data_IF_971793959511
#
_entry.id   IF_971793959511
#
_cell.length_a   1.000
_cell.length_b   1.000
_cell.length_c   1.000
_cell.angle_alpha   90.00
_cell.angle_beta   90.00
_cell.angle_gamma   90.00
#
_symmetry.space_group_name_H-M   'P 1'
#
loop_
_entity.id
_entity.type
_entity.pdbx_description
1 polymer ?
#
# COMPACT_ATOMS: atom_id res chain seq x y z
N UNK A 1 4.05 -26.36 4.98
CA UNK A 1 4.16 -26.58 6.06
C UNK A 1 4.62 -25.49 6.86
N UNK A 2 5.80 -25.90 6.93
CA UNK A 2 7.29 -25.15 8.15
C UNK A 2 7.82 -23.36 6.68
N UNK A 3 7.79 -23.39 6.13
CA UNK A 3 8.41 -21.92 5.36
C UNK A 3 7.49 -21.13 5.55
N UNK A 4 6.41 -21.18 5.21
CA UNK A 4 5.61 -20.13 5.54
C UNK A 4 5.40 -19.77 6.26
N UNK A 5 5.39 -20.57 7.89
CA UNK A 5 5.19 -19.66 9.03
C UNK A 5 6.41 -19.08 9.55
N UNK A 6 7.70 -19.64 9.35
CA UNK A 6 9.37 -18.52 9.90
C UNK A 6 9.39 -17.36 8.26
N UNK A 7 8.47 -17.37 7.39
CA UNK A 7 8.69 -16.28 6.48
C UNK A 7 7.53 -15.13 7.03
N UNK A 8 5.83 -15.82 7.29
CA UNK A 8 4.90 -14.80 8.21
C UNK A 8 5.65 -14.33 9.52
N UNK A 9 6.47 -15.00 10.21
CA UNK A 9 7.19 -14.35 11.71
C UNK A 9 8.01 -13.01 10.91
N UNK A 10 8.55 -13.30 10.39
CA UNK A 10 9.40 -11.96 9.57
C UNK A 10 8.47 -10.76 9.45
N UNK A 11 7.62 -10.86 8.60
CA UNK A 11 6.85 -9.84 7.46
C UNK A 11 5.74 -9.02 8.78
N UNK A 12 4.96 -9.90 9.93
CA UNK A 12 3.93 -9.53 10.53
C UNK A 12 4.41 -7.86 11.49
N UNK A 13 5.82 -7.48 11.89
CA UNK A 13 5.69 -6.40 12.47
C UNK A 13 6.10 -5.38 11.29
N UNK A 14 6.30 -5.63 10.30
CA UNK A 14 6.11 -4.52 8.96
C UNK A 14 4.81 -4.13 8.34
N UNK A 15 3.85 -5.39 8.58
CA UNK A 15 2.82 -5.17 8.29
C UNK A 15 2.12 -3.97 9.50
N UNK A 16 2.25 -4.54 10.67
CA UNK A 16 1.45 -3.88 11.75
C UNK A 16 1.94 -1.84 11.86
N UNK A 17 3.23 -2.17 11.23
CA UNK A 17 3.94 -0.60 11.20
C UNK A 17 3.01 0.19 9.59
N UNK A 18 2.59 -0.58 8.71
CA UNK A 18 1.90 0.16 7.02
C UNK A 18 0.83 0.10 8.01
N UNK A 19 0.06 -1.26 8.23
CA UNK A 19 -1.26 -0.90 8.88
C UNK A 19 -1.52 0.47 9.83
N UNK A 20 -0.46 0.66 11.05
CA UNK A 20 -0.78 2.28 11.50
C UNK A 20 -0.67 3.35 10.65
N UNK A 21 0.39 3.15 9.63
CA UNK A 21 0.46 4.50 9.21
C UNK A 21 -0.81 4.71 7.92
N UNK A 22 -1.51 3.34 7.59
CA UNK A 22 -2.53 3.13 6.87
C UNK A 22 -3.46 4.28 6.76
N UNK A 23 -3.93 3.58 8.46
CA UNK A 23 -4.93 3.84 9.14
C UNK A 23 -5.01 5.84 9.72
N UNK A 24 -3.62 6.09 9.94
CA UNK A 24 -3.62 7.46 10.19
C UNK A 24 -3.74 8.30 8.84
N UNK A 25 -3.18 7.54 7.99
CA UNK A 25 -3.46 8.00 6.04
C UNK A 25 -5.27 8.28 6.25
N UNK A 26 -5.65 7.22 6.37
CA UNK A 26 -7.07 6.90 6.14
C UNK A 26 -8.18 8.00 7.04
N UNK A 27 -7.69 7.94 8.29
CA UNK A 27 -8.43 9.17 9.16
C UNK A 27 -7.85 10.59 9.05
N UNK A 28 -6.78 11.01 8.26
CA UNK A 28 -6.50 12.45 8.17
C UNK A 28 -6.96 12.62 6.47
N UNK A 29 -7.60 12.19 5.53
CA UNK A 29 -8.27 12.48 4.39
C UNK A 29 -9.38 11.97 3.99
N UNK A 30 -9.53 13.50 3.39
CA UNK A 30 -11.84 13.66 3.33
C UNK A 30 -11.93 12.41 2.63
N UNK A 31 -13.51 12.13 3.06
CA UNK A 31 -13.93 11.12 2.23
C UNK A 31 -14.03 11.45 1.21
N UNK A 32 -14.49 10.73 0.02
CA UNK A 32 -14.68 11.16 -1.62
C UNK A 32 -16.82 11.41 -1.87
N UNK A 33 -16.82 11.30 -1.12
CA UNK A 33 -18.17 10.98 -1.23
C UNK A 33 -19.04 12.31 -0.43
N UNK A 34 -18.67 12.29 1.08
CA UNK A 34 -19.27 13.48 1.89
C UNK A 34 -18.06 14.91 2.04
N UNK A 35 -16.66 14.48 1.81
CA UNK A 35 -15.89 15.97 2.27
C UNK A 35 -15.41 15.33 3.27
N UNK A 36 -16.28 14.84 4.50
CA UNK A 36 -16.10 14.51 6.22
C UNK A 36 -14.69 13.90 5.72
N UNK A 37 -14.31 13.42 7.30
CA UNK A 37 -13.27 12.46 7.82
C UNK A 37 -13.84 11.23 8.48
N UNK A 38 -12.84 9.85 8.09
CA UNK A 38 -13.20 9.26 8.80
C UNK A 38 -12.83 9.12 10.36
N UNK A 39 -14.17 8.61 11.10
CA UNK A 39 -14.50 8.38 12.42
C UNK A 39 -13.97 7.17 12.83
N UNK A 40 -13.17 6.57 13.89
CA UNK A 40 -13.08 5.27 14.07
C UNK A 40 -14.02 5.01 15.44
N UNK A 41 -15.08 4.27 15.33
CA UNK A 41 -16.34 4.18 15.97
C UNK A 41 -16.64 2.65 16.78
N UNK A 42 -16.84 2.23 17.50
CA UNK A 42 -17.21 0.64 18.22
C UNK A 42 -17.60 0.20 17.16
N UNK A 43 -18.33 0.47 16.00
CA UNK A 43 -18.83 -0.29 15.32
C UNK A 43 -17.99 -0.45 14.06
N UNK A 44 -17.54 0.11 13.83
CA UNK A 44 -16.15 -0.07 12.31
C UNK A 44 -14.42 -0.30 12.41
N UNK A 45 -13.99 -0.55 13.82
CA UNK A 45 -12.70 -0.41 14.33
C UNK A 45 -12.22 -1.60 14.01
N UNK A 46 -12.97 -3.05 13.93
CA UNK A 46 -12.45 -4.22 13.39
C UNK A 46 -12.33 -3.83 12.09
N UNK A 47 -13.13 -3.28 11.27
CA UNK A 47 -13.34 -3.39 9.74
C UNK A 47 -11.83 -2.93 9.35
N UNK A 48 -11.44 -1.65 9.93
CA UNK A 48 -10.53 -0.69 9.76
C UNK A 48 -9.23 -1.07 9.73
N UNK A 49 -9.01 -1.93 11.15
CA UNK A 49 -8.00 -2.40 11.34
C UNK A 49 -7.53 -3.93 10.37
N UNK A 50 -8.81 -4.56 10.33
CA UNK A 50 -8.60 -5.66 9.44
C UNK A 50 -8.03 -5.43 8.24
N UNK A 51 -8.38 -4.26 7.20
CA UNK A 51 -8.18 -4.29 5.80
C UNK A 51 -7.43 -3.15 5.79
N UNK A 52 -6.82 -2.31 7.20
CA UNK A 52 -5.20 -1.56 7.00
C UNK A 52 -4.43 -2.89 6.89
N UNK A 53 -4.06 -4.10 7.50
CA UNK A 53 -3.39 -4.93 7.73
C UNK A 53 -3.72 -6.29 6.45
N UNK A 54 -4.61 -6.17 5.53
CA UNK A 54 -4.83 -6.74 4.55
C UNK A 54 -4.01 -6.09 3.62
N UNK A 55 -4.31 -4.49 3.59
CA UNK A 55 -3.41 -4.02 2.48
C UNK A 55 -1.89 -4.02 2.92
N UNK A 56 -1.67 -4.27 4.36
CA UNK A 56 -0.03 -3.90 4.44
C UNK A 56 0.63 -5.44 3.82
N UNK A 57 -0.12 -6.53 4.47
CA UNK A 57 0.57 -7.65 3.92
C UNK A 57 0.28 -7.58 1.95
N UNK A 58 -0.46 -7.31 1.80
CA UNK A 58 -0.62 -7.18 -0.06
C UNK A 58 0.84 -6.67 -0.48
N UNK A 59 0.75 -5.01 0.30
CA UNK A 59 1.96 -4.76 -0.26
C UNK A 59 3.44 -4.98 0.01
N UNK A 60 3.52 -5.85 0.76
CA UNK A 60 4.66 -6.31 1.49
C UNK A 60 5.31 -7.81 0.90
N UNK A 61 4.39 -8.65 0.59
CA UNK A 61 4.03 -9.81 0.44
C UNK A 61 3.73 -9.93 -1.48
N UNK A 62 4.80 -10.04 -2.55
CA UNK A 62 4.27 -10.29 -4.11
C UNK A 62 3.95 -11.69 -3.95
N UNK A 63 3.39 -12.62 -3.25
CA UNK A 63 3.18 -14.11 -3.19
C UNK A 63 1.43 -13.57 -2.03
N UNK A 64 0.96 -12.70 -1.84
CA UNK A 64 0.23 -12.30 -1.24
C UNK A 64 -1.36 -12.86 -1.12
N UNK A 65 -1.85 -13.50 0.41
CA UNK A 65 -2.90 -14.28 0.27
C UNK A 65 -4.56 -12.96 -0.41
N UNK A 66 -5.05 -14.04 -0.91
CA UNK A 66 -6.32 -13.13 -1.61
C UNK A 66 -7.49 -13.13 -0.65
N UNK A 67 -8.67 -12.00 -0.83
CA UNK A 67 -9.34 -11.76 -0.22
C UNK A 67 -10.41 -12.89 0.78
N UNK A 68 -10.38 -13.91 -0.23
CA UNK A 68 -11.24 -15.33 -0.44
C UNK A 68 -10.64 -16.21 1.12
N UNK A 69 -8.92 -15.67 1.06
CA UNK A 69 -8.51 -16.78 2.03
C UNK A 69 -8.95 -16.12 3.29
N UNK A 70 -8.33 -14.87 3.68
CA UNK A 70 -9.54 -14.19 4.66
C UNK A 70 -10.36 -13.99 5.36
N UNK A 71 -11.88 -14.75 4.40
CA UNK A 71 -12.88 -15.18 4.58
C UNK A 71 -13.40 -15.90 5.63
N UNK A 72 -11.91 -17.07 5.65
CA UNK A 72 -11.54 -18.74 6.32
C UNK A 72 -11.10 -17.96 7.45
N UNK A 73 -10.10 -16.79 7.84
CA UNK A 73 -9.32 -16.87 9.01
C UNK A 73 -10.56 -15.79 9.78
N UNK A 74 -11.24 -14.66 9.13
CA UNK A 74 -11.81 -14.19 10.19
C UNK A 74 -13.77 -14.17 9.50
N UNK A 75 -14.27 -15.24 9.95
CA UNK A 75 -15.82 -15.75 9.31
C UNK A 75 -16.36 -14.73 9.27
N UNK A 76 -16.34 -13.63 10.09
CA UNK A 76 -17.56 -12.22 10.49
C UNK A 76 -17.59 -11.35 8.97
N UNK A 77 -16.92 -11.32 8.35
CA UNK A 77 -16.24 -10.97 6.89
C UNK A 77 -16.42 -11.75 5.87
N UNK A 78 -17.57 -11.35 4.97
CA UNK A 78 -17.97 -11.85 3.80
C UNK A 78 -17.13 -11.33 2.94
N UNK A 79 -16.63 -12.26 1.72
CA UNK A 79 -15.64 -11.96 0.57
C UNK A 79 -16.47 -10.78 0.13
N UNK A 80 -16.97 -11.09 -0.23
CA UNK A 80 -18.39 -9.03 -0.90
C UNK A 80 -17.93 -7.94 0.03
N UNK A 81 -18.38 -8.26 1.23
CA UNK A 81 -17.53 -7.12 1.99
C UNK A 81 -16.53 -7.28 2.14
N UNK A 82 -15.35 -7.74 2.24
CA UNK A 82 -14.29 -6.94 1.91
C UNK A 82 -13.80 -6.66 0.42
N UNK A 83 -13.82 -7.19 -0.86
CA UNK A 83 -13.65 -6.84 -1.76
C UNK A 83 -14.46 -5.28 -1.99
N UNK A 84 -15.51 -5.19 -1.45
CA UNK A 84 -15.96 -3.45 -1.29
C UNK A 84 -15.09 -2.58 -0.14
N UNK A 85 -14.53 -3.07 0.68
CA UNK A 85 -14.03 -1.96 1.94
C UNK A 85 -12.25 -2.34 1.66
N UNK A 86 -11.93 -2.80 0.43
CA UNK A 86 -10.48 -2.83 -0.25
C UNK A 86 -10.79 -1.87 -0.89
N UNK A 87 -11.96 -1.79 -1.75
CA UNK A 87 -11.61 -0.81 -2.84
C UNK A 87 -12.05 0.86 -2.13
N UNK A 88 -12.70 0.74 -1.29
CA UNK A 88 -13.21 2.20 -0.39
C UNK A 88 -12.29 2.42 0.00
N UNK A 89 -11.49 1.46 0.96
CA UNK A 89 -10.26 1.96 1.43
C UNK A 89 -8.87 3.19 0.44
N UNK A 90 -8.73 1.90 -0.38
CA UNK A 90 -8.02 2.42 -1.23
C UNK A 90 -7.84 3.74 -1.97
N UNK A 91 -9.60 4.11 -2.15
CA UNK A 91 -9.96 5.52 -2.58
C UNK A 91 -9.81 6.31 -1.70
N UNK A 92 -9.97 6.36 -0.25
CA UNK A 92 -9.72 6.98 0.46
C UNK A 92 -8.33 7.56 0.74
N UNK A 93 -7.62 6.24 0.58
CA UNK A 93 -6.03 6.94 0.74
C UNK A 93 -5.65 7.12 -0.53
N UNK A 94 -5.99 7.19 -1.82
CA UNK A 94 -6.16 8.16 -3.01
C UNK A 94 -4.76 6.84 -4.24
N UNK A 95 -5.01 5.87 -3.75
CA UNK A 95 -3.72 4.89 -4.04
C UNK A 95 -2.82 5.21 -3.94
N UNK A 96 -2.22 5.94 -2.42
CA UNK A 96 -0.99 6.47 -1.62
C UNK A 96 -0.08 5.56 -0.91
N UNK A 97 -0.29 4.44 -1.09
CA UNK A 97 0.58 3.19 -0.55
C UNK A 97 1.92 3.01 0.09
N UNK A 98 2.46 3.83 -1.13
CA UNK A 98 4.42 4.32 -0.57
C UNK A 98 4.48 4.70 0.97
N UNK A 99 5.41 3.97 1.15
CA UNK A 99 5.74 4.96 2.61
C UNK A 99 7.02 4.91 2.65
N UNK A 100 7.34 6.21 2.48
CA UNK A 100 9.08 6.56 2.78
C UNK A 100 9.95 5.76 3.68
N UNK A 101 11.10 5.38 4.05
CA UNK A 101 12.01 5.03 5.12
C UNK A 101 12.14 5.70 6.10
N UNK A 102 12.04 6.96 6.15
CA UNK A 102 12.21 7.70 7.53
C UNK A 102 10.71 7.80 7.59
N UNK A 103 9.68 8.08 7.58
CA UNK A 103 8.00 7.36 8.15
C UNK A 103 7.91 6.29 8.58
N UNK A 104 8.58 5.53 7.73
CA UNK A 104 8.69 4.07 8.24
C UNK A 104 9.16 3.67 9.97
N UNK A 105 10.46 4.41 9.77
CA UNK A 105 11.80 4.30 10.85
C UNK A 105 10.26 5.16 11.95
N UNK A 106 10.09 6.52 11.94
CA UNK A 106 9.47 7.23 12.72
C UNK A 106 8.10 6.44 13.08
N UNK A 107 7.50 5.83 12.01
CA UNK A 107 6.18 4.64 13.28
C UNK A 107 6.81 3.81 14.06
N UNK A 108 8.21 3.08 13.72
CA UNK A 108 8.85 2.10 14.36
C UNK A 108 8.74 2.70 15.55
N UNK A 109 9.46 3.45 15.37
CA UNK A 109 10.03 4.18 17.16
C UNK A 109 8.36 4.62 17.77
N UNK A 110 7.39 5.17 17.40
CA UNK A 110 6.53 5.85 18.40
C UNK A 110 5.95 4.55 18.58
N UNK A 111 5.73 3.39 17.98
CA UNK A 111 4.81 1.98 18.27
C UNK A 111 5.71 1.20 19.51
N UNK A 112 7.26 1.44 18.64
CA UNK A 112 8.15 1.13 20.37
C UNK A 112 7.77 2.10 21.67
N UNK A 113 8.24 2.73 21.29
CA UNK A 113 7.87 4.31 22.64
C UNK A 113 6.11 3.61 23.37
N UNK A 114 5.09 3.21 22.45
CA UNK A 114 3.96 3.13 23.34
C UNK A 114 3.65 1.15 23.39
N UNK A 115 4.79 0.56 23.14
CA UNK A 115 4.71 -1.15 23.23
C UNK A 115 5.43 -0.78 24.87
N UNK A 116 6.52 -0.14 25.04
CA UNK A 116 7.33 -0.05 26.35
C UNK A 116 6.26 0.67 27.44
N UNK A 117 5.58 1.72 26.98
CA UNK A 117 4.70 2.65 28.24
C UNK A 117 3.57 1.62 28.43
N UNK A 118 2.95 0.95 27.43
CA UNK A 118 1.85 -0.24 27.82
C UNK A 118 1.84 -1.19 28.51
N UNK A 119 3.18 -1.89 28.36
CA UNK A 119 3.66 -3.40 28.96
C UNK A 119 4.35 -2.82 30.35
N UNK A 120 4.34 -1.31 31.00
CA UNK A 120 4.66 -1.20 32.63
C UNK A 120 6.22 -1.65 33.25
N UNK A 121 6.30 -2.15 34.15
CA UNK A 121 7.27 -1.92 34.69
C UNK A 121 7.44 -3.20 35.54
N UNK A 122 6.06 -4.06 35.12
CA UNK A 122 5.89 -5.73 35.50
C UNK A 122 6.93 -6.57 34.31
N UNK A 123 7.56 -6.29 32.98
CA UNK A 123 8.74 -7.15 32.36
C UNK A 123 10.13 -6.09 33.17
N UNK A 124 11.09 -6.06 33.95
CA UNK A 124 11.87 -5.31 34.01
C UNK A 124 13.28 -5.70 32.71
N UNK A 125 13.12 -7.05 32.16
CA UNK A 125 13.84 -7.31 30.88
C UNK A 125 13.27 -7.09 29.21
N UNK A 126 11.98 -6.31 29.82
CA UNK A 126 11.56 -5.36 28.15
C UNK A 126 12.48 -4.16 27.91
N UNK A 127 13.29 -3.67 28.89
CA UNK A 127 13.58 -2.41 28.12
C UNK A 127 15.42 -3.08 27.29
N UNK A 128 15.51 -4.24 27.52
CA UNK A 128 16.81 -4.64 26.59
C UNK A 128 16.01 -5.14 25.51
N UNK A 129 14.87 -5.89 25.47
CA UNK A 129 13.93 -6.51 24.03
C UNK A 129 13.78 -5.03 23.20
N UNK A 130 12.98 -3.70 23.92
CA UNK A 130 13.32 -2.59 23.52
C UNK A 130 14.12 -1.94 23.31
N UNK A 131 15.40 -2.45 23.69
CA UNK A 131 16.70 -1.21 23.26
C UNK A 131 16.62 -0.02 22.20
N UNK A 132 16.88 1.48 23.40
CA UNK A 132 16.51 2.56 22.24
C UNK A 132 17.68 2.54 21.43
N UNK A 133 18.53 1.49 20.90
CA UNK A 133 19.39 1.40 19.88
C UNK A 133 18.84 1.94 18.68
N UNK A 134 19.45 3.45 18.37
CA UNK A 134 19.02 3.93 17.07
C UNK A 134 18.80 3.22 15.41
N UNK A 135 17.87 2.98 15.02
CA UNK A 135 18.40 2.02 13.35
C UNK A 135 19.85 1.70 13.29
N UNK A 136 20.28 0.90 12.59
CA UNK A 136 21.73 1.14 12.29
C UNK A 136 21.58 1.54 10.94
N UNK A 137 22.42 2.56 9.84
CA UNK A 137 22.17 3.12 9.17
C UNK A 137 22.45 2.04 8.05
N UNK A 138 23.57 0.97 8.14
CA UNK A 138 23.34 0.28 6.97
C UNK A 138 22.21 -0.79 7.36
N UNK A 139 21.43 -1.06 7.99
CA UNK A 139 20.14 -1.82 7.71
C UNK A 139 18.90 -0.99 7.12
N UNK A 140 19.08 0.41 7.42
CA UNK A 140 18.30 1.06 6.65
C UNK A 140 18.50 1.23 5.32
N UNK A 141 19.81 0.97 4.93
CA UNK A 141 20.15 1.10 3.81
C UNK A 141 20.04 -0.29 2.64
N UNK A 142 20.09 -1.39 3.50
CA UNK A 142 19.47 -2.38 3.25
C UNK A 142 18.02 -2.31 2.89
N UNK A 143 17.40 -1.62 3.79
CA UNK A 143 15.89 -1.99 3.74
C UNK A 143 15.39 -0.83 2.23
N UNK A 144 16.13 0.14 1.88
CA UNK A 144 15.68 1.04 1.59
C UNK A 144 16.45 0.30 -0.18
N UNK A 145 17.45 -0.33 -0.35
CA UNK A 145 17.88 -1.05 -1.66
C UNK A 145 17.15 -2.02 -1.83
N UNK A 146 16.57 -2.76 -0.59
CA UNK A 146 14.83 -3.87 -0.99
C UNK A 146 13.72 -3.28 -1.79
N UNK A 147 13.66 -2.12 -1.25
CA UNK A 147 12.46 -0.87 -1.65
C UNK A 147 13.00 -0.84 -3.24
N UNK A 148 14.25 0.03 -3.35
CA UNK A 148 14.25 0.10 -4.39
C UNK A 148 14.19 -0.83 -6.12
N UNK A 149 14.92 -2.35 -5.40
CA UNK A 149 14.93 -3.47 -6.52
C UNK A 149 13.05 -3.69 -6.54
N UNK A 150 12.16 -3.19 -5.16
CA UNK A 150 11.18 -3.68 -5.81
C UNK A 150 10.59 -2.65 -6.86
N UNK A 151 10.72 -1.77 -7.12
CA UNK A 151 10.22 -0.34 -8.30
C UNK A 151 11.09 -0.67 -9.12
N UNK A 152 11.98 -1.03 -9.19
CA UNK A 152 12.79 -1.01 -10.88
C UNK A 152 12.00 -2.11 -11.87
N UNK A 153 11.74 -1.58 -13.14
CA UNK A 153 11.16 -2.72 -13.55
C UNK A 153 11.66 -3.30 -14.52
N UNK A 154 11.22 -4.76 -14.92
CA UNK A 154 11.98 -6.04 -15.63
C UNK A 154 12.70 -5.19 -16.32
N UNK A 155 14.09 -5.61 -16.16
CA UNK A 155 15.14 -5.17 -17.26
C UNK A 155 15.42 -6.68 -18.29
N UNK A 156 14.37 -7.06 -18.96
CA UNK A 156 14.61 -8.29 -20.20
C UNK A 156 14.95 -6.97 -21.24
N UNK A 157 16.11 -7.90 -21.83
CA UNK A 157 16.88 -6.45 -22.86
C UNK A 157 16.19 -6.79 -23.85
N UNK A 158 15.90 -5.93 -24.54
CA UNK A 158 15.14 -5.71 -25.97
C UNK A 158 16.21 -6.16 -27.02
N UNK A 159 16.07 -7.47 -27.92
CA UNK A 159 17.13 -7.53 -28.82
C UNK A 159 16.67 -6.11 -29.66
N UNK A 160 17.94 -5.44 -29.81
CA UNK A 160 18.17 -4.30 -31.16
C UNK A 160 17.71 -5.21 -32.68
N UNK A 161 16.71 -4.76 -32.90
CA UNK A 161 16.19 -4.59 -34.89
C UNK A 161 16.48 -3.68 -35.62
N UNK A 162 17.35 -4.18 -36.62
CA UNK A 162 18.07 -3.39 -37.36
C UNK A 162 16.83 -2.86 -38.05
N UNK A 163 17.17 -1.82 -39.05
CA UNK A 163 15.98 -1.20 -39.63
C UNK A 163 16.08 -1.74 -40.93
N UNK A 164 14.76 -2.17 -41.87
CA UNK A 164 14.93 -2.81 -43.29
C UNK A 164 15.16 -1.06 -44.04
N UNK A 165 15.98 -1.61 -45.19
CA UNK A 165 15.85 -0.58 -46.00
C UNK A 165 15.06 -0.60 -47.40
N UNK A 166 14.81 0.54 -47.89
CA UNK A 166 14.19 1.06 -49.20
C UNK A 166 12.45 0.97 -48.97
N UNK A 167 11.71 1.87 -49.38
CA UNK A 167 11.62 3.00 -50.68
C UNK A 167 11.03 3.36 -50.61
N UNK A 168 11.42 5.19 -51.44
CA UNK A 168 10.24 6.42 -51.25
C UNK A 168 9.38 6.53 -52.49
N UNK A 169 7.99 6.63 -51.88
CA UNK A 169 7.55 7.64 -52.93
C UNK A 169 5.94 7.68 -52.18
N UNK A 170 5.59 9.37 -51.34
CA UNK A 170 5.70 10.45 -52.26
C UNK A 170 4.16 10.41 -52.69
N UNK A 171 3.80 10.90 -51.95
CA UNK A 171 2.58 12.19 -51.85
C UNK A 171 2.46 13.33 -50.76
N UNK A 172 1.44 14.27 -51.48
CA UNK A 172 1.78 15.17 -50.00
C UNK A 172 0.58 15.73 -49.90
N UNK A 173 -0.18 16.57 -48.37
CA UNK A 173 -1.08 17.41 -48.74
C UNK A 173 -2.46 16.96 -47.86
N UNK A 174 -3.24 17.42 -47.40
CA UNK A 174 -2.73 18.56 -46.19
C UNK A 174 -3.45 18.28 -44.87
N UNK A 175 -2.83 18.84 -43.90
CA UNK A 175 -3.48 18.69 -42.29
C UNK A 175 -5.10 19.19 -42.70
N UNK A 176 -6.09 19.60 -41.47
CA UNK A 176 -6.85 20.42 -40.90
C UNK A 176 -6.74 19.97 -39.56
N UNK A 177 -6.14 20.66 -38.49
CA UNK A 177 -6.71 21.25 -37.39
C UNK A 177 -7.55 21.06 -36.05
N UNK A 178 -7.32 21.99 -35.55
CA UNK A 178 -8.24 21.71 -33.83
C UNK A 178 -9.81 22.19 -33.72
N UNK A 179 -10.57 21.75 -33.46
CA UNK A 179 -11.86 21.78 -33.15
C UNK A 179 -13.08 21.61 -33.81
N UNK A 180 -13.97 20.35 -33.16
CA UNK A 180 -15.65 20.52 -33.32
C UNK A 180 -15.33 19.11 -32.03
N UNK A 181 -15.97 19.15 -31.03
CA UNK A 181 -16.90 18.01 -30.07
C UNK A 181 -16.85 19.04 -28.88
N UNK A 182 -17.82 19.94 -28.68
CA UNK A 182 -18.58 20.61 -27.84
C UNK A 182 -19.76 20.77 -28.44
N UNK A 183 -20.92 20.22 -27.50
CA UNK A 183 -22.17 20.44 -27.85
C UNK A 183 -22.87 19.65 -28.50
N UNK A 184 -22.80 18.12 -27.72
CA UNK A 184 -24.35 17.88 -28.25
C UNK A 184 -25.59 17.32 -27.03
N UNK A 185 -25.79 18.70 -26.31
CA UNK A 185 -26.65 18.21 -25.53
C UNK A 185 -27.19 19.56 -25.58
N UNK A 186 -28.66 19.82 -26.09
CA UNK A 186 -29.68 20.60 -25.79
C UNK A 186 -31.05 19.55 -26.99
N UNK A 187 -32.18 19.70 -26.59
CA UNK A 187 -33.52 19.22 -27.67
C UNK A 187 -33.21 17.94 -27.69
N UNK A 188 -34.08 16.94 -26.80
CA UNK A 188 -35.61 16.56 -27.21
C UNK A 188 -36.40 16.21 -25.82
N UNK A 189 -37.40 17.98 -25.56
CA UNK A 189 -38.31 16.69 -26.22
C UNK A 189 -39.58 16.36 -25.29
#
# INVERSE_FOLDING_TARGET
GIVRKSQLDKYVPACVLLSSVYLERAAASPLPEDGGYLQITSSNWRSLILISLIMANKMWDDLSVKNIDFTQVCPEFTLDHLNRIEVSFLTILKYGLAVGPARYAAEYFRLRHWAAAALGPRHAGAHEIFSRKPLSVSLLRVLQEKQNKKTEPPKTPVPSAEPPKGTRKGHQAPVPAEEELLAAEEEEG
#
